data_IF_688545194094
#
_entry.id   IF_688545194094
#
_cell.length_a   1.000
_cell.length_b   1.000
_cell.length_c   1.000
_cell.angle_alpha   90.00
_cell.angle_beta   90.00
_cell.angle_gamma   90.00
#
_symmetry.space_group_name_H-M   'P 1'
#
loop_
_entity.id
_entity.type
_entity.pdbx_description
1 polymer ?
#
# COMPACT_ATOMS: atom_id res chain seq x y z
N UNK A 1 10.40 -12.90 -10.66
CA UNK A 1 9.21 -12.17 -10.74
C UNK A 1 8.64 -11.92 -9.41
N UNK A 2 8.26 -12.63 -7.92
CA UNK A 2 7.80 -12.53 -7.15
C UNK A 2 8.29 -11.41 -6.18
N UNK A 3 9.14 -10.90 -5.97
CA UNK A 3 10.01 -9.52 -5.45
C UNK A 3 9.78 -8.81 -6.49
N UNK A 4 9.09 -8.78 -7.85
CA UNK A 4 8.77 -7.31 -8.18
C UNK A 4 7.52 -7.15 -8.25
N UNK A 5 6.51 -8.28 -8.17
CA UNK A 5 5.14 -8.48 -7.57
C UNK A 5 4.86 -7.79 -6.12
N UNK A 6 5.77 -7.99 -5.16
CA UNK A 6 5.64 -7.37 -4.16
C UNK A 6 6.12 -5.70 -3.76
N UNK A 7 7.04 -5.79 -4.62
CA UNK A 7 7.72 -3.93 -5.37
C UNK A 7 6.45 -3.66 -5.51
N UNK A 8 5.45 -4.16 -6.68
CA UNK A 8 4.66 -3.40 -7.57
C UNK A 8 3.61 -3.18 -6.35
N UNK A 9 3.01 -4.04 -5.17
CA UNK A 9 2.06 -3.59 -4.60
C UNK A 9 2.14 -2.62 -4.00
N UNK A 10 3.31 -2.61 -3.16
CA UNK A 10 4.46 -2.09 -1.86
C UNK A 10 4.32 -0.52 -2.28
N UNK A 11 4.27 -0.35 -3.75
CA UNK A 11 4.64 0.70 -4.43
C UNK A 11 2.88 1.39 -4.53
N UNK A 12 2.20 0.76 -5.08
CA UNK A 12 0.69 1.25 -5.31
C UNK A 12 -0.15 1.18 -3.81
N UNK A 13 0.47 0.39 -2.98
CA UNK A 13 -0.02 0.91 -1.44
C UNK A 13 0.20 2.09 -1.01
N UNK A 14 1.43 1.81 -1.06
CA UNK A 14 2.22 3.37 -0.60
C UNK A 14 2.15 4.72 -1.32
N UNK A 15 1.79 4.68 -2.36
CA UNK A 15 1.38 5.62 -3.21
C UNK A 15 -0.59 5.82 -2.71
N UNK A 16 -0.76 5.51 -2.38
CA UNK A 16 -2.35 5.84 -1.39
C UNK A 16 -2.56 6.53 -0.51
N UNK A 17 -1.50 6.93 0.25
CA UNK A 17 -1.41 7.71 1.31
C UNK A 17 -1.31 9.29 1.45
N UNK A 18 -1.34 9.72 0.52
CA UNK A 18 -1.08 11.17 0.22
C UNK A 18 -1.64 11.81 -1.84
N UNK A 19 -2.44 12.61 -1.82
CA UNK A 19 -2.31 12.93 -2.93
C UNK A 19 -1.96 12.73 -3.95
N UNK A 20 -0.43 12.84 -4.10
CA UNK A 20 0.49 12.27 -4.65
C UNK A 20 0.54 11.40 -4.98
N UNK A 21 1.27 11.22 -6.44
CA UNK A 21 1.96 9.94 -6.36
C UNK A 21 0.98 8.71 -7.33
N UNK A 22 -0.33 8.60 -7.09
CA UNK A 22 -1.84 7.83 -7.50
C UNK A 22 -2.32 9.15 -8.56
N UNK A 23 -2.39 8.90 -9.65
CA UNK A 23 -3.58 9.54 -10.31
C UNK A 23 -5.25 9.54 -9.70
N UNK A 24 -5.19 8.73 -8.96
CA UNK A 24 -6.87 8.28 -8.55
C UNK A 24 -6.63 9.69 -7.14
N UNK A 25 -5.72 9.53 -6.13
CA UNK A 25 -6.03 10.59 -5.57
C UNK A 25 -5.61 11.58 -6.01
N UNK A 26 -4.72 12.08 -6.86
CA UNK A 26 -4.77 13.59 -7.56
C UNK A 26 -6.51 13.92 -7.55
N UNK A 27 -6.95 13.17 -8.36
CA UNK A 27 -8.27 12.82 -9.20
C UNK A 27 -9.26 13.71 -7.99
N UNK A 28 -9.51 12.52 -6.71
CA UNK A 28 -10.07 12.85 -5.34
C UNK A 28 -9.61 13.98 -4.93
N UNK A 29 -8.39 14.27 -4.53
CA UNK A 29 -8.05 15.79 -3.82
C UNK A 29 -8.74 16.43 -4.34
N UNK A 30 -8.69 16.89 -5.97
CA UNK A 30 -9.10 18.17 -6.68
C UNK A 30 -10.67 18.18 -6.63
N UNK A 31 -11.30 17.08 -6.51
CA UNK A 31 -12.86 16.80 -6.51
C UNK A 31 -12.80 17.50 -4.93
N UNK A 32 -12.32 17.21 -3.97
CA UNK A 32 -12.54 17.29 -2.32
C UNK A 32 -12.36 18.35 -1.44
N UNK A 33 -11.53 19.14 -2.94
CA UNK A 33 -10.71 20.78 -2.30
C UNK A 33 -10.00 20.58 -0.77
N UNK A 34 -9.37 19.81 -0.46
CA UNK A 34 -9.28 19.51 1.10
C UNK A 34 -7.72 19.98 0.99
N UNK A 35 -6.72 20.47 2.01
CA UNK A 35 -6.12 20.84 2.18
C UNK A 35 -5.08 19.55 2.03
N UNK A 36 -3.80 19.28 1.76
CA UNK A 36 -2.52 18.33 1.48
C UNK A 36 -2.86 17.54 2.98
N UNK A 37 -2.92 18.26 4.09
CA UNK A 37 -2.37 16.99 4.82
C UNK A 37 -3.94 16.91 5.59
N UNK A 38 -5.10 17.49 5.81
CA UNK A 38 -6.22 16.61 5.43
C UNK A 38 -6.71 15.38 4.66
N UNK A 39 -6.37 15.94 3.52
CA UNK A 39 -6.54 14.50 2.71
C UNK A 39 -5.61 13.42 2.86
N UNK A 40 -3.94 13.44 3.74
CA UNK A 40 -3.39 12.50 3.96
C UNK A 40 -4.08 11.95 5.35
N UNK A 41 -4.83 12.70 6.14
CA UNK A 41 -5.38 12.22 7.47
C UNK A 41 -6.54 11.45 7.11
N UNK A 42 -7.49 11.80 6.07
CA UNK A 42 -8.30 11.09 5.74
C UNK A 42 -8.53 9.77 4.82
N UNK A 43 -7.38 9.65 4.61
CA UNK A 43 -6.11 8.31 3.62
C UNK A 43 -5.38 7.40 4.72
N UNK A 44 -5.06 7.78 5.72
CA UNK A 44 -4.55 6.87 6.67
C UNK A 44 -5.38 5.41 7.30
N UNK A 45 -6.49 5.44 7.52
CA UNK A 45 -7.37 4.35 8.00
C UNK A 45 -7.19 3.19 6.22
N UNK A 46 -7.34 3.76 5.31
CA UNK A 46 -7.54 2.76 4.06
C UNK A 46 -5.81 2.55 3.95
N UNK A 47 -4.77 2.68 3.87
CA UNK A 47 -3.53 3.04 3.84
C UNK A 47 -3.12 1.99 4.69
N UNK A 48 -3.65 1.94 6.11
CA UNK A 48 -2.79 1.32 7.41
C UNK A 48 -3.73 -0.11 6.66
N UNK A 49 -5.00 -0.36 6.21
CA UNK A 49 -5.17 -1.43 6.06
C UNK A 49 -4.69 -1.96 4.49
N UNK A 50 -3.87 -1.25 3.72
CA UNK A 50 -3.18 -1.74 2.91
C UNK A 50 -1.71 -2.51 3.21
N UNK A 51 -1.43 -1.62 3.91
CA UNK A 51 -0.07 -1.68 4.66
C UNK A 51 -0.55 -2.82 5.65
N UNK A 52 -1.36 -3.13 6.47
CA UNK A 52 -1.43 -4.67 7.27
C UNK A 52 -1.24 -5.40 6.02
N UNK A 53 -2.39 -5.77 4.98
CA UNK A 53 -2.48 -6.81 4.35
C UNK A 53 -1.48 -7.13 3.22
N UNK A 54 -0.53 -6.12 2.95
CA UNK A 54 0.65 -6.14 2.22
C UNK A 54 1.25 -7.14 3.46
N UNK A 55 2.03 -6.39 4.72
CA UNK A 55 2.84 -7.18 5.27
C UNK A 55 1.93 -8.51 5.76
N UNK A 56 1.05 -8.97 5.74
CA UNK A 56 0.28 -10.24 6.40
C UNK A 56 0.83 -11.05 4.83
N UNK A 57 0.63 -10.63 3.86
CA UNK A 57 0.83 -11.50 2.27
C UNK A 57 2.10 -11.83 2.18
N UNK A 58 2.97 -10.58 2.62
CA UNK A 58 4.29 -10.94 2.56
C UNK A 58 5.16 -12.06 3.97
N UNK A 59 4.61 -11.89 5.35
CA UNK A 59 4.90 -12.42 6.25
C UNK A 59 4.63 -13.81 5.75
N UNK A 60 3.41 -14.01 5.91
CA UNK A 60 2.58 -15.79 5.41
C UNK A 60 3.34 -15.98 3.96
N UNK A 61 3.81 -15.65 2.98
CA UNK A 61 4.79 -16.11 1.89
C UNK A 61 5.67 -16.56 1.81
N UNK A 62 6.42 -15.59 2.64
CA UNK A 62 8.39 -15.77 3.14
C UNK A 62 8.11 -16.81 4.43
N UNK A 63 7.32 -16.68 4.98
CA UNK A 63 7.23 -18.03 6.47
C UNK A 63 6.96 -19.38 5.81
N UNK A 64 6.11 -19.45 4.83
CA UNK A 64 5.95 -20.98 3.85
C UNK A 64 7.09 -21.54 3.42
N UNK A 65 7.75 -19.99 2.74
CA UNK A 65 8.77 -20.49 1.78
C UNK A 65 10.37 -21.43 2.71
N UNK A 66 10.34 -20.68 4.20
CA UNK A 66 11.88 -21.15 4.97
C UNK A 66 11.23 -22.65 5.26
N UNK A 67 9.58 -22.32 5.90
CA UNK A 67 9.49 -24.18 5.88
C UNK A 67 9.79 -24.76 5.17
N UNK A 68 9.51 -24.39 3.66
CA UNK A 68 9.73 -25.43 2.54
C UNK A 68 10.83 -25.85 2.28
N UNK A 69 11.81 -25.40 2.62
CA UNK A 69 13.46 -25.25 2.32
C UNK A 69 13.82 -26.47 3.40
N UNK A 70 13.02 -26.54 4.73
CA UNK A 70 13.46 -27.50 5.68
C UNK A 70 12.65 -29.24 5.40
N UNK A 71 12.56 -29.17 4.40
CA UNK A 71 11.82 -30.87 4.26
C UNK A 71 12.02 -31.13 2.72
#
# INVERSE_FOLDING_TARGET
MRLIAFEALAVNAGSALTPVGNSQNLFLWHLSGTSFLEFTWAMLPMFGLLLALLVLLTAVRFFREANSSDR
#
